data_IF_437907707081
#
_entry.id   IF_437907707081
#
_cell.length_a   1.000
_cell.length_b   1.000
_cell.length_c   1.000
_cell.angle_alpha   90.00
_cell.angle_beta   90.00
_cell.angle_gamma   90.00
#
_symmetry.space_group_name_H-M   'P 1'
#
loop_
_entity.id
_entity.type
_entity.pdbx_description
1 polymer ?
#
# COMPACT_ATOMS: atom_id res chain seq x y z
N UNK A 1 -11.79 -15.70 -5.70
CA UNK A 1 -9.99 -16.03 -5.20
C UNK A 1 -10.21 -15.81 -3.65
N UNK A 2 -9.82 -16.65 -2.88
CA UNK A 2 -10.02 -16.74 -1.63
C UNK A 2 -8.74 -15.50 -0.95
N UNK A 3 -9.85 -15.04 -0.03
CA UNK A 3 -8.24 -13.58 0.12
C UNK A 3 -6.59 -14.50 1.16
N UNK A 4 -6.90 -15.53 1.84
CA UNK A 4 -5.76 -15.95 2.59
C UNK A 4 -5.15 -16.88 1.15
N UNK A 5 -5.64 -17.21 0.27
CA UNK A 5 -4.68 -17.58 -1.44
C UNK A 5 -3.81 -16.08 -1.92
N UNK A 6 -5.01 -15.08 -1.60
CA UNK A 6 -3.96 -14.61 -2.07
C UNK A 6 -2.73 -13.24 -1.65
N UNK A 7 -3.13 -13.34 0.38
CA UNK A 7 -2.15 -12.85 0.88
C UNK A 7 -1.18 -13.93 0.65
N UNK A 8 -1.01 -15.37 0.57
CA UNK A 8 0.14 -16.25 0.11
C UNK A 8 1.08 -15.84 -1.07
N UNK A 9 0.35 -15.55 -1.68
CA UNK A 9 0.97 -15.07 -2.94
C UNK A 9 1.64 -13.65 -3.10
N UNK A 10 0.93 -12.38 -2.48
CA UNK A 10 1.52 -11.66 -2.39
C UNK A 10 2.60 -11.26 -1.27
N UNK A 11 2.78 -12.20 0.06
CA UNK A 11 4.12 -12.63 0.80
C UNK A 11 5.04 -13.39 -0.45
N UNK A 12 4.61 -14.45 -1.16
CA UNK A 12 5.69 -14.64 -1.43
C UNK A 12 6.49 -13.94 -3.13
N UNK A 13 5.44 -12.68 -2.94
CA UNK A 13 6.05 -11.70 -4.16
C UNK A 13 7.17 -10.91 -3.15
N UNK A 14 7.27 -10.96 -2.11
CA UNK A 14 8.02 -10.12 -1.57
C UNK A 14 7.42 -8.86 -0.57
N UNK A 15 6.40 -8.96 -0.17
CA UNK A 15 5.62 -7.80 0.51
C UNK A 15 5.66 -8.52 2.13
N UNK A 16 5.78 -7.66 2.67
CA UNK A 16 5.69 -7.87 3.95
C UNK A 16 3.78 -7.64 4.81
N UNK A 17 3.11 -8.37 5.31
CA UNK A 17 1.91 -8.40 5.50
C UNK A 17 1.48 -7.76 6.73
N UNK A 18 1.28 -6.91 7.97
CA UNK A 18 0.75 -6.58 9.16
C UNK A 18 -0.23 -6.08 9.29
N UNK A 19 -0.51 -6.09 10.36
CA UNK A 19 -2.14 -5.52 11.07
C UNK A 19 -1.82 -4.47 11.83
N UNK A 20 -2.59 -3.51 11.47
CA UNK A 20 -2.63 -2.40 12.44
C UNK A 20 -3.93 -2.22 13.18
N UNK A 21 -3.85 -1.33 14.48
CA UNK A 21 -5.14 -1.57 15.24
C UNK A 21 -5.71 -0.45 14.74
N UNK A 22 -5.42 0.22 13.89
CA UNK A 22 -6.08 1.41 13.49
C UNK A 22 -7.21 0.93 12.43
N UNK A 23 -7.02 -0.05 11.63
CA UNK A 23 -7.10 -1.08 10.82
C UNK A 23 -7.89 -2.31 10.96
N UNK A 24 -8.78 -2.61 11.96
CA UNK A 24 -8.72 -3.94 12.54
C UNK A 24 -9.70 -4.76 11.49
N UNK A 25 -9.67 -4.33 10.36
CA UNK A 25 -10.84 -5.27 8.67
C UNK A 25 -10.08 -5.21 7.81
N UNK A 26 -8.88 -4.77 7.79
CA UNK A 26 -7.82 -4.73 6.97
C UNK A 26 -6.67 -4.83 7.15
N UNK A 27 -5.79 -5.39 6.16
CA UNK A 27 -4.07 -6.01 5.85
C UNK A 27 -3.44 -4.62 5.58
N UNK A 28 -2.48 -4.66 5.58
CA UNK A 28 -1.76 -3.71 5.11
C UNK A 28 -0.54 -4.66 4.75
N UNK A 29 0.00 -4.44 3.69
CA UNK A 29 1.07 -4.54 2.79
C UNK A 29 2.14 -3.73 2.50
N UNK A 30 3.13 -3.91 2.78
CA UNK A 30 4.94 -2.90 2.84
C UNK A 30 5.47 -3.92 2.14
N UNK A 31 6.12 -3.12 1.61
CA UNK A 31 7.74 -3.13 1.19
C UNK A 31 8.67 -2.06 0.55
N UNK A 32 9.88 -2.09 1.53
CA UNK A 32 10.43 -0.93 1.79
C UNK A 32 9.71 -0.16 2.90
N UNK A 33 9.39 1.06 2.45
CA UNK A 33 8.73 2.51 2.89
C UNK A 33 7.38 2.41 1.99
N UNK A 34 7.09 1.80 1.46
CA UNK A 34 5.62 2.19 0.55
C UNK A 34 4.78 0.67 1.52
N UNK A 35 3.87 1.81 1.51
CA UNK A 35 2.65 0.81 2.49
C UNK A 35 1.13 0.92 1.79
N UNK A 36 0.47 -0.33 1.45
CA UNK A 36 -1.11 -0.21 1.13
C UNK A 36 -2.06 -0.95 2.38
N UNK A 37 -2.60 -0.13 2.25
CA UNK A 37 -4.35 -0.98 3.18
C UNK A 37 -5.32 -1.84 2.50
N UNK A 38 -5.62 -3.08 2.46
CA UNK A 38 -6.36 -4.13 1.48
C UNK A 38 -7.19 -4.43 2.73
N UNK A 39 -8.29 -4.64 2.42
CA UNK A 39 -10.14 -5.00 3.25
C UNK A 39 -9.92 -6.15 2.17
N UNK A 40 -10.39 -7.46 3.06
CA UNK A 40 -10.62 -8.34 2.78
C UNK A 40 -12.05 -8.41 2.29
N UNK A 41 -12.75 -8.74 1.17
CA UNK A 41 -14.27 -8.85 0.68
C UNK A 41 -14.24 -10.47 0.15
N UNK A 42 -15.62 -10.97 -0.58
CA UNK A 42 -15.71 -12.45 -0.81
C UNK A 42 -15.60 -12.08 -2.38
N UNK A 43 -15.14 -11.13 -2.87
CA UNK A 43 -14.75 -11.71 -3.95
C UNK A 43 -13.15 -11.47 -3.75
N UNK A 44 -12.46 -11.15 -2.58
CA UNK A 44 -11.09 -11.45 -2.67
C UNK A 44 -10.37 -9.40 -2.00
N UNK A 45 -9.11 -9.93 -2.10
CA UNK A 45 -8.84 -8.06 -1.30
C UNK A 45 -8.94 -6.91 -2.28
N UNK A 46 -9.73 -6.05 -1.27
CA UNK A 46 -9.58 -4.52 -2.12
C UNK A 46 -8.51 -4.08 -1.84
N UNK A 47 -8.13 -2.95 -2.35
CA UNK A 47 -7.20 -1.63 -2.30
C UNK A 47 -8.30 -0.89 -1.51
N UNK A 48 -7.61 -0.65 -0.55
CA UNK A 48 -8.50 0.83 0.09
C UNK A 48 -7.38 2.57 0.16
N UNK A 49 -8.44 3.23 -1.03
CA UNK A 49 -7.61 4.21 -1.35
C UNK A 49 -6.38 4.19 -2.17
N UNK A 50 -4.83 4.78 -1.92
CA UNK A 50 -3.89 5.12 -2.17
C UNK A 50 -3.19 4.15 -1.80
N UNK A 51 -1.66 3.35 -2.65
CA UNK A 51 -0.56 3.58 -1.57
C UNK A 51 -0.09 4.27 -1.10
N UNK A 52 0.48 4.51 -0.06
CA UNK A 52 1.22 5.82 0.83
C UNK A 52 2.50 5.57 1.17
N UNK A 53 3.35 6.32 2.25
CA UNK A 53 4.72 6.30 2.16
C UNK A 53 4.55 5.91 3.74
N UNK A 54 5.23 4.67 4.40
CA UNK A 54 5.19 4.78 5.85
C UNK A 54 5.80 5.66 6.37
N UNK A 55 5.39 6.39 7.93
CA UNK A 55 5.96 7.65 8.19
C UNK A 55 5.73 6.67 9.95
N UNK A 56 6.68 6.27 10.52
CA UNK A 56 6.27 5.71 12.07
C UNK A 56 5.19 4.81 11.93
N UNK A 57 4.37 4.72 12.51
CA UNK A 57 2.92 4.46 12.31
C UNK A 57 2.04 4.75 11.88
N UNK A 58 2.32 5.74 10.99
CA UNK A 58 1.25 6.36 10.17
C UNK A 58 1.33 6.41 8.58
N UNK A 59 0.18 6.75 8.07
CA UNK A 59 0.48 6.18 6.62
C UNK A 59 0.63 7.98 6.07
N UNK A 60 1.88 8.45 5.26
CA UNK A 60 1.85 9.43 4.30
C UNK A 60 1.26 9.49 2.79
N UNK A 61 0.35 10.38 2.72
CA UNK A 61 -0.60 10.68 1.40
C UNK A 61 0.12 11.34 0.93
N UNK A 62 0.47 11.42 -0.71
CA UNK A 62 0.81 11.54 -1.23
C UNK A 62 -0.10 13.33 -1.98
N UNK A 63 0.66 14.78 -1.37
CA UNK A 63 -0.12 15.42 -1.90
C UNK A 63 1.02 16.79 -2.36
N UNK A 64 0.54 17.40 -2.92
CA UNK A 64 1.42 18.65 -3.62
C UNK A 64 1.17 19.85 -2.27
N UNK A 65 2.28 20.35 -1.96
CA UNK A 65 2.31 21.81 -1.01
C UNK A 65 3.42 22.53 -1.84
N UNK A 66 3.09 23.82 -1.93
CA UNK A 66 3.95 24.98 -2.52
C UNK A 66 4.46 24.79 -3.35
N UNK A 67 3.93 23.89 -4.96
CA UNK A 67 4.32 23.28 -6.13
C UNK A 67 5.35 22.07 -5.91
N UNK A 68 5.39 21.74 -4.81
CA UNK A 68 6.27 20.41 -4.42
C UNK A 68 5.47 19.04 -4.02
N UNK A 69 6.06 18.02 -4.17
CA UNK A 69 5.48 17.00 -3.83
C UNK A 69 5.70 16.60 -2.50
N UNK A 70 4.90 15.92 -1.48
CA UNK A 70 5.51 15.52 0.19
C UNK A 70 4.32 14.53 0.22
N UNK A 71 4.95 13.80 1.15
CA UNK A 71 3.98 12.50 1.74
C UNK A 71 3.11 13.72 3.24
N UNK A 72 2.19 13.21 3.88
CA UNK A 72 1.61 14.09 4.41
C UNK A 72 1.44 12.88 5.88
N UNK A 73 1.48 12.82 7.03
CA UNK A 73 0.71 12.25 7.71
C UNK A 73 0.67 13.35 9.10
N UNK A 74 -0.28 13.76 9.43
CA UNK A 74 -0.80 14.01 10.83
C UNK A 74 0.12 15.62 10.40
N UNK A 75 1.50 15.88 11.62
CA UNK A 75 1.81 17.12 11.32
C UNK A 75 3.34 16.66 10.66
N UNK A 76 3.43 15.95 10.10
CA UNK A 76 4.83 15.40 9.39
C UNK A 76 4.77 15.33 8.30
N UNK A 77 5.67 16.16 7.22
CA UNK A 77 5.89 16.17 6.02
C UNK A 77 7.29 15.88 6.04
N UNK A 78 7.07 14.41 4.34
CA UNK A 78 7.99 14.27 4.13
C UNK A 78 8.36 14.39 2.40
N UNK A 79 9.57 14.49 1.77
CA UNK A 79 9.94 14.82 0.67
C UNK A 79 9.75 13.43 0.03
N UNK A 80 9.11 14.10 -1.38
CA UNK A 80 8.67 13.59 -2.41
C UNK A 80 9.33 13.16 -3.40
N UNK A 81 10.66 12.85 -3.24
CA UNK A 81 11.96 12.52 -4.09
C UNK A 81 11.49 11.59 -5.33
N UNK A 82 12.27 12.02 -6.04
CA UNK A 82 12.12 11.06 -7.67
C UNK A 82 12.22 9.62 -7.00
N UNK A 83 13.27 9.35 -6.37
CA UNK A 83 13.64 8.05 -6.13
C UNK A 83 12.30 7.66 -5.26
N UNK A 84 11.75 8.15 -3.95
CA UNK A 84 10.63 7.41 -3.51
C UNK A 84 9.21 7.59 -4.30
N UNK A 85 9.19 8.30 -5.50
CA UNK A 85 8.48 8.71 -6.02
C UNK A 85 8.11 7.47 -7.30
N UNK A 86 9.35 7.20 -7.58
CA UNK A 86 10.00 5.73 -8.31
C UNK A 86 9.57 4.32 -7.16
N UNK A 87 9.70 4.29 -6.54
CA UNK A 87 9.48 3.38 -5.47
C UNK A 87 8.15 2.94 -4.96
N UNK A 88 7.02 3.91 -5.41
CA UNK A 88 5.78 4.15 -4.74
C UNK A 88 4.96 3.59 -5.88
N UNK A 89 5.49 4.24 -7.27
CA UNK A 89 4.73 3.52 -8.52
C UNK A 89 5.06 2.09 -8.87
N UNK A 90 6.37 1.96 -8.75
CA UNK A 90 6.96 0.21 -8.68
C UNK A 90 6.07 -0.48 -7.56
N UNK A 91 5.50 -0.13 -6.86
CA UNK A 91 5.04 -0.43 -5.75
C UNK A 91 3.80 -1.11 -6.15
N UNK A 92 2.77 0.21 -6.34
CA UNK A 92 1.25 0.07 -6.48
C UNK A 92 1.22 -0.99 -8.23
N UNK A 93 2.05 -0.58 -8.83
CA UNK A 93 2.35 -1.38 -9.88
C UNK A 93 2.71 -2.71 -9.67
N UNK A 94 3.29 -3.36 -8.81
CA UNK A 94 3.30 -4.77 -8.45
C UNK A 94 1.94 -5.43 -7.54
N UNK A 95 1.65 -4.60 -6.73
CA UNK A 95 1.05 -4.81 -5.70
C UNK A 95 -0.95 -5.21 -7.64
N UNK A 96 -0.83 -3.82 -7.63
CA UNK A 96 -2.33 -4.21 -9.04
C UNK A 96 -2.20 -5.08 -9.88
N UNK A 97 -1.03 -5.48 -10.48
CA UNK A 97 -0.17 -6.97 -11.16
C UNK A 97 -1.03 -7.69 -10.55
N UNK A 98 -0.55 -8.52 -9.30
CA UNK A 98 -0.67 -9.23 -8.26
C UNK A 98 -2.67 -9.55 -7.93
N UNK A 99 -3.34 -8.37 -7.51
CA UNK A 99 -4.50 -8.27 -7.75
C UNK A 99 -5.45 -8.43 -8.70
N UNK A 100 -4.90 -7.85 -9.83
CA UNK A 100 -5.54 -8.00 -11.49
C UNK A 100 -5.69 -9.48 -11.53
N UNK A 101 -3.97 -10.40 -11.69
CA UNK A 101 -4.70 -11.79 -12.01
C UNK A 101 -5.36 -12.56 -11.18
N UNK A 102 -5.71 -12.16 -9.98
CA UNK A 102 -6.76 -12.91 -9.63
C UNK A 102 -8.49 -12.69 -9.78
N UNK A 103 -8.63 -11.07 -10.58
CA UNK A 103 -9.56 -10.80 -11.08
C UNK A 103 -10.01 -11.51 -11.97
N UNK A 104 -9.32 -11.55 -12.77
CA UNK A 104 -9.33 -11.99 -14.26
C UNK A 104 -10.27 -13.31 -14.87
N UNK A 105 -10.04 -13.88 -13.65
CA UNK A 105 -10.89 -15.53 -13.96
C UNK A 105 -12.54 -15.41 -13.70
#
# INVERSE_FOLDING_TARGET
MDPAEQLARIYQAGFEIQKYERFPRAVCLLRGDCIAVLEPRPEGLALIGSAGWRMGDAIGVLVERDSRQVFQAKNQLVEATPERLRALRQFESDLQRLLSLESTQ
#
